data_IF_763012153444
#
_entry.id   IF_763012153444
#
_cell.length_a   1.000
_cell.length_b   1.000
_cell.length_c   1.000
_cell.angle_alpha   90.00
_cell.angle_beta   90.00
_cell.angle_gamma   90.00
#
_symmetry.space_group_name_H-M   'P 1'
#
loop_
_entity.id
_entity.type
_entity.pdbx_description
1 polymer ?
#
# COMPACT_ATOMS: atom_id res chain seq x y z
N UNK A 1 -12.26 -22.64 -0.69
CA UNK A 1 -11.21 -21.38 -0.02
C UNK A 1 -10.38 -22.51 1.14
N UNK A 2 -9.20 -22.01 1.31
CA UNK A 2 -8.71 -22.97 2.28
C UNK A 2 -9.49 -22.57 3.22
N UNK A 3 -9.13 -24.22 4.33
CA UNK A 3 -10.27 -24.55 5.29
C UNK A 3 -9.40 -23.72 6.24
N UNK A 4 -10.46 -23.58 7.68
CA UNK A 4 -10.12 -22.92 8.75
C UNK A 4 -9.04 -23.39 9.35
N UNK A 5 -8.43 -22.10 10.18
CA UNK A 5 -7.04 -22.16 10.40
C UNK A 5 -7.05 -22.80 11.79
N UNK A 6 -8.41 -23.10 13.28
CA UNK A 6 -9.02 -23.99 13.98
C UNK A 6 -8.18 -25.25 13.53
N UNK A 7 -8.24 -25.84 12.81
CA UNK A 7 -7.72 -27.52 12.65
C UNK A 7 -6.55 -27.35 12.67
N UNK A 8 -4.97 -26.44 12.23
CA UNK A 8 -4.06 -26.35 12.43
C UNK A 8 -3.58 -25.65 13.72
N UNK A 9 -4.41 -25.02 14.01
CA UNK A 9 -3.97 -24.58 15.25
C UNK A 9 -4.43 -25.75 16.78
N UNK A 10 -5.10 -26.86 16.40
CA UNK A 10 -5.71 -27.89 17.38
C UNK A 10 -4.46 -27.74 18.57
N UNK A 11 -4.17 -28.10 19.28
CA UNK A 11 -3.22 -28.30 20.23
C UNK A 11 -3.17 -30.22 20.46
N UNK A 12 -4.23 -30.84 20.11
CA UNK A 12 -4.00 -32.37 19.62
C UNK A 12 -4.87 -33.18 19.00
N UNK A 13 -4.45 -34.15 18.99
CA UNK A 13 -5.07 -35.03 17.64
C UNK A 13 -6.65 -34.85 17.74
N UNK A 14 -7.55 -35.36 19.50
CA UNK A 14 -8.76 -35.15 19.83
C UNK A 14 -9.31 -34.27 19.60
N UNK A 15 -9.02 -32.53 19.80
CA UNK A 15 -9.46 -31.48 19.06
C UNK A 15 -9.64 -31.60 17.71
N UNK A 16 -8.57 -31.96 17.08
CA UNK A 16 -8.45 -31.70 15.68
C UNK A 16 -9.48 -32.91 14.85
N UNK A 17 -9.73 -33.79 15.56
CA UNK A 17 -10.86 -34.78 15.02
C UNK A 17 -12.38 -34.45 15.29
N UNK A 18 -12.38 -33.50 16.34
CA UNK A 18 -13.61 -32.89 16.28
C UNK A 18 -14.02 -31.70 15.94
N UNK A 19 -13.05 -31.12 15.74
CA UNK A 19 -12.88 -30.21 14.45
C UNK A 19 -13.55 -30.13 13.32
N UNK A 20 -12.56 -31.21 12.82
CA UNK A 20 -13.02 -32.18 11.34
C UNK A 20 -14.19 -32.95 11.22
N UNK A 21 -14.32 -33.26 12.15
CA UNK A 21 -15.94 -33.49 12.19
C UNK A 21 -16.69 -32.78 11.94
N UNK A 22 -16.75 -31.85 12.44
CA UNK A 22 -17.74 -30.52 12.83
C UNK A 22 -17.36 -29.89 11.52
N UNK A 23 -16.46 -29.88 10.42
CA UNK A 23 -16.71 -28.81 9.54
C UNK A 23 -17.50 -29.44 8.44
N UNK A 24 -18.20 -28.66 7.88
CA UNK A 24 -19.07 -29.02 6.43
C UNK A 24 -18.10 -29.06 5.77
N UNK A 25 -18.25 -30.57 5.13
CA UNK A 25 -17.17 -31.28 4.37
C UNK A 25 -17.35 -30.09 3.13
N UNK A 26 -16.16 -28.78 2.58
CA UNK A 26 -16.09 -28.59 1.53
C UNK A 26 -16.74 -27.15 1.17
N UNK A 27 -15.82 -25.70 1.83
CA UNK A 27 -16.76 -25.13 0.84
C UNK A 27 -17.31 -24.89 -0.35
N UNK A 28 -18.20 -24.68 -1.09
CA UNK A 28 -18.42 -24.45 -2.44
C UNK A 28 -17.88 -23.73 -2.79
N UNK A 29 -17.37 -22.19 -2.56
CA UNK A 29 -16.58 -21.13 -2.64
C UNK A 29 -15.17 -21.59 -3.24
N UNK A 30 -14.76 -21.47 -4.36
CA UNK A 30 -13.92 -21.53 -4.41
C UNK A 30 -12.66 -20.31 -4.46
N UNK A 31 -11.12 -20.14 -4.36
CA UNK A 31 -10.61 -19.03 -4.83
C UNK A 31 -11.07 -17.89 -5.61
N UNK A 32 -10.28 -18.68 -6.66
CA UNK A 32 -11.10 -18.00 -7.91
C UNK A 32 -11.92 -17.64 -8.17
N UNK A 33 -13.51 -17.80 -7.99
CA UNK A 33 -15.04 -17.58 -7.58
C UNK A 33 -14.91 -16.09 -6.89
N UNK A 34 -14.10 -16.82 -5.17
CA UNK A 34 -14.22 -15.53 -4.39
C UNK A 34 -13.34 -13.92 -4.86
N UNK A 35 -11.73 -14.13 -5.62
CA UNK A 35 -11.03 -13.40 -5.90
C UNK A 35 -12.02 -12.29 -7.04
N UNK A 36 -12.59 -13.14 -8.13
CA UNK A 36 -13.78 -12.39 -9.12
C UNK A 36 -15.00 -12.05 -8.71
N UNK A 37 -15.51 -12.25 -7.47
CA UNK A 37 -16.70 -11.08 -6.76
C UNK A 37 -16.06 -9.90 -5.98
N UNK A 38 -14.52 -10.53 -5.74
CA UNK A 38 -14.09 -8.91 -5.26
C UNK A 38 -13.57 -8.26 -6.67
N UNK A 39 -13.04 -8.85 -7.23
CA UNK A 39 -12.34 -8.00 -8.35
C UNK A 39 -13.35 -7.39 -9.15
N UNK A 40 -14.69 -8.22 -9.55
CA UNK A 40 -15.19 -7.51 -11.01
C UNK A 40 -16.88 -7.58 -10.31
N UNK A 41 -17.17 -7.90 -9.19
CA UNK A 41 -18.13 -8.19 -8.21
C UNK A 41 -19.31 -9.05 -9.36
N UNK A 42 -17.97 -10.47 -9.93
CA UNK A 42 -18.91 -11.13 -10.74
C UNK A 42 -18.74 -12.31 -10.20
N UNK A 43 -19.95 -13.25 -10.36
CA UNK A 43 -19.95 -14.74 -9.69
C UNK A 43 -20.15 -15.78 -10.97
N UNK A 44 -19.97 -16.87 -11.39
CA UNK A 44 -20.15 -17.59 -12.48
C UNK A 44 -21.29 -17.88 -12.56
N UNK A 45 -22.00 -18.67 -11.19
CA UNK A 45 -22.55 -19.25 -10.46
C UNK A 45 -23.82 -18.52 -9.05
N UNK A 46 -24.91 -18.94 -9.05
CA UNK A 46 -25.54 -18.29 -7.94
C UNK A 46 -24.75 -19.37 -6.26
N UNK A 47 -24.24 -18.44 -5.53
CA UNK A 47 -23.49 -19.35 -4.54
C UNK A 47 -23.84 -18.98 -2.97
N UNK A 48 -24.64 -19.58 -2.26
CA UNK A 48 -25.21 -19.09 -1.06
C UNK A 48 -24.45 -18.37 -0.26
N UNK A 49 -25.34 -17.26 0.66
CA UNK A 49 -24.61 -16.24 1.24
C UNK A 49 -23.60 -17.03 2.30
N UNK A 50 -24.24 -18.44 3.15
CA UNK A 50 -23.63 -18.61 3.95
C UNK A 50 -22.06 -18.76 3.70
N UNK A 51 -22.07 -18.90 2.47
CA UNK A 51 -20.29 -19.22 1.48
C UNK A 51 -19.21 -18.20 1.53
N UNK A 52 -20.03 -17.37 1.65
CA UNK A 52 -19.52 -15.70 1.92
C UNK A 52 -19.01 -15.44 3.12
N UNK A 53 -19.36 -16.10 4.19
CA UNK A 53 -18.27 -16.08 5.79
C UNK A 53 -17.30 -17.16 5.69
N UNK A 54 -16.34 -15.78 5.81
CA UNK A 54 -14.93 -16.51 5.54
C UNK A 54 -14.02 -16.56 6.71
N UNK A 55 -13.50 -17.65 7.30
CA UNK A 55 -12.48 -17.48 8.46
C UNK A 55 -11.13 -16.46 8.63
N UNK A 56 -10.48 -16.01 9.57
CA UNK A 56 -9.30 -15.19 9.41
C UNK A 56 -8.42 -15.58 8.24
N UNK A 57 -7.51 -16.54 8.21
CA UNK A 57 -6.96 -17.01 7.01
C UNK A 57 -7.68 -17.24 5.93
N UNK A 58 -8.80 -17.54 5.41
CA UNK A 58 -9.53 -17.37 3.91
C UNK A 58 -9.60 -16.23 4.00
N UNK A 59 -9.89 -15.26 4.63
CA UNK A 59 -9.64 -13.92 4.41
C UNK A 59 -8.70 -13.33 3.93
N UNK A 60 -7.67 -13.60 4.81
CA UNK A 60 -6.36 -12.94 4.17
C UNK A 60 -5.72 -13.83 2.98
N UNK A 61 -6.04 -14.64 2.61
CA UNK A 61 -6.12 -15.63 1.05
C UNK A 61 -6.45 -14.34 0.18
N UNK A 62 -7.69 -14.60 0.64
CA UNK A 62 -8.69 -13.55 -0.47
C UNK A 62 -7.74 -12.47 -0.89
N UNK A 63 -7.71 -11.65 0.11
CA UNK A 63 -6.88 -10.35 0.07
C UNK A 63 -6.04 -10.43 -0.67
N UNK A 64 -4.66 -11.31 -0.15
CA UNK A 64 -3.58 -11.53 -0.98
C UNK A 64 -3.84 -11.74 -2.76
N UNK A 65 -4.93 -12.45 -2.95
CA UNK A 65 -5.22 -12.84 -4.62
C UNK A 65 -5.30 -11.97 -5.10
N UNK A 66 -6.23 -11.02 -4.57
CA UNK A 66 -6.80 -9.46 -5.19
C UNK A 66 -6.01 -8.77 -5.19
N UNK A 67 -4.55 -8.45 -3.99
CA UNK A 67 -3.67 -7.24 -4.07
C UNK A 67 -2.55 -8.34 -5.69
N UNK A 68 -2.34 -9.64 -5.42
CA UNK A 68 -1.65 -9.78 -6.71
C UNK A 68 -2.30 -10.22 -8.20
N UNK A 69 -3.47 -9.81 -8.13
CA UNK A 69 -4.09 -9.80 -9.45
C UNK A 69 -4.02 -8.38 -10.18
N UNK A 70 -4.01 -7.38 -8.92
CA UNK A 70 -4.30 -5.84 -9.37
C UNK A 70 -2.43 -5.66 -9.71
N UNK A 71 -1.17 -6.26 -8.94
CA UNK A 71 -0.07 -6.13 -9.25
C UNK A 71 0.13 -6.77 -10.62
N UNK A 72 -0.58 -8.10 -10.75
CA UNK A 72 -0.09 -8.60 -12.36
C UNK A 72 -0.52 -7.86 -13.26
N UNK A 73 -1.85 -6.97 -13.45
CA UNK A 73 -2.62 -6.59 -14.44
C UNK A 73 -1.49 -5.20 -14.50
N UNK A 74 -1.00 -4.10 -13.62
CA UNK A 74 -0.18 -3.08 -13.29
C UNK A 74 1.21 -3.24 -14.07
N UNK A 75 1.47 -4.78 -13.48
CA UNK A 75 3.22 -4.99 -14.47
C UNK A 75 3.11 -5.12 -15.83
N UNK A 76 2.11 -6.18 -16.36
CA UNK A 76 2.01 -6.63 -17.81
C UNK A 76 1.84 -4.80 -18.45
N UNK A 77 1.14 -4.37 -17.83
CA UNK A 77 1.19 -2.66 -18.59
C UNK A 77 2.43 -1.97 -19.03
N UNK A 78 2.79 -2.50 -17.87
CA UNK A 78 4.30 -1.15 -17.94
C UNK A 78 5.31 -2.45 -19.04
N UNK A 79 5.34 -3.36 -18.75
CA UNK A 79 6.16 -4.26 -19.83
C UNK A 79 5.05 -4.59 -21.16
N UNK A 80 4.28 -3.64 -21.49
CA UNK A 80 3.57 -3.90 -23.24
C UNK A 80 3.02 -5.21 -23.46
N UNK A 81 2.60 -5.73 -22.41
CA UNK A 81 2.32 -7.60 -23.17
C UNK A 81 0.79 -7.62 -22.83
N UNK A 82 0.10 -6.46 -23.66
CA UNK A 82 -1.51 -7.34 -23.64
C UNK A 82 -0.82 -7.86 -25.21
N UNK A 83 -1.48 -8.95 -25.37
CA UNK A 83 -2.25 -9.55 -26.94
C UNK A 83 -3.25 -9.18 -27.18
N UNK A 84 -3.63 -8.48 -27.85
CA UNK A 84 -4.60 -7.86 -28.94
C UNK A 84 -5.04 -6.40 -28.73
N UNK A 85 -4.25 -5.46 -29.48
CA UNK A 85 -4.73 -4.43 -30.37
C UNK A 85 -3.58 -3.97 -31.49
N UNK A 86 -3.82 -3.89 -32.59
CA UNK A 86 -3.08 -3.23 -33.54
C UNK A 86 -3.29 -1.63 -33.49
N UNK A 87 -3.86 -0.64 -33.18
CA UNK A 87 -4.03 0.43 -33.17
C UNK A 87 -3.41 1.14 -32.17
N UNK A 88 -2.65 2.24 -32.49
CA UNK A 88 -2.34 3.19 -31.17
C UNK A 88 -1.80 3.23 -30.52
N UNK A 89 -0.29 3.32 -30.10
CA UNK A 89 0.25 3.57 -28.67
C UNK A 89 -0.25 4.94 -28.32
N UNK A 90 -1.31 4.65 -27.51
CA UNK A 90 -1.50 5.39 -26.45
C UNK A 90 -1.33 4.37 -24.52
N UNK A 91 -0.44 4.92 -24.46
CA UNK A 91 -0.32 4.25 -22.75
C UNK A 91 -1.57 3.57 -22.30
N UNK A 92 -1.65 2.41 -21.89
CA UNK A 92 -3.07 1.78 -22.07
C UNK A 92 -2.64 1.62 -20.01
N UNK A 93 -3.31 3.37 -19.88
CA UNK A 93 -3.88 3.61 -18.62
C UNK A 93 -4.93 4.54 -18.65
N UNK A 94 -5.96 3.68 -19.57
CA UNK A 94 -7.39 4.39 -19.61
C UNK A 94 -7.71 4.86 -17.90
N UNK A 95 -8.49 5.78 -17.61
CA UNK A 95 -8.62 5.98 -16.02
C UNK A 95 -9.89 5.00 -15.47
N UNK A 96 -10.66 4.42 -16.73
CA UNK A 96 -11.44 3.21 -16.39
C UNK A 96 -10.26 2.02 -14.90
N UNK A 97 -9.29 1.78 -15.23
CA UNK A 97 -8.41 1.21 -14.89
C UNK A 97 -8.40 1.11 -13.23
N UNK A 98 -7.86 2.52 -13.15
CA UNK A 98 -7.70 2.91 -11.85
C UNK A 98 -8.82 2.48 -10.93
N UNK A 99 -10.05 3.42 -11.62
CA UNK A 99 -11.60 2.62 -10.81
C UNK A 99 -12.10 1.66 -10.67
N UNK A 100 -11.61 0.64 -11.50
CA UNK A 100 -11.74 -0.64 -11.23
C UNK A 100 -11.25 -1.42 -10.14
N UNK A 101 -9.60 -1.06 -10.43
CA UNK A 101 -8.88 -1.17 -8.93
C UNK A 101 -9.67 -0.71 -7.87
N UNK A 102 -9.93 0.63 -7.57
CA UNK A 102 -10.88 1.25 -6.51
C UNK A 102 -12.05 0.63 -6.02
N UNK A 103 -12.94 0.35 -7.08
CA UNK A 103 -13.94 -0.32 -6.64
C UNK A 103 -13.90 -2.02 -6.18
N UNK A 104 -12.65 -2.65 -7.11
CA UNK A 104 -12.45 -3.80 -6.10
C UNK A 104 -11.49 -4.09 -4.42
N UNK A 105 -10.65 -2.34 -4.03
CA UNK A 105 -10.29 -2.38 -3.32
C UNK A 105 -11.21 -2.09 -1.99
N UNK A 106 -12.31 -1.16 -2.47
CA UNK A 106 -13.61 -0.65 -1.79
C UNK A 106 -14.02 -1.97 -1.28
N UNK A 107 -15.23 -2.58 -2.44
CA UNK A 107 -15.36 -4.32 -1.90
C UNK A 107 -14.54 -5.16 -0.91
N UNK A 108 -13.00 -4.85 -1.16
CA UNK A 108 -12.32 -6.05 0.00
C UNK A 108 -11.83 -5.46 1.47
N UNK A 109 -12.30 -3.64 1.18
CA UNK A 109 -12.53 -2.93 2.42
C UNK A 109 -13.94 -2.89 3.28
N UNK A 110 -14.44 -3.26 2.30
CA UNK A 110 -16.07 -3.40 2.87
C UNK A 110 -16.68 -4.92 3.38
N UNK A 111 -16.09 -5.60 2.85
CA UNK A 111 -15.52 -7.37 3.07
C UNK A 111 -14.99 -7.29 4.76
N UNK A 112 -13.98 -6.53 4.68
CA UNK A 112 -13.09 -6.89 6.09
C UNK A 112 -14.02 -5.96 7.28
N UNK A 113 -14.53 -4.83 7.44
CA UNK A 113 -15.63 -3.71 7.98
C UNK A 113 -16.68 -4.81 8.29
N UNK A 114 -17.00 -5.35 7.57
CA UNK A 114 -18.67 -6.08 7.82
C UNK A 114 -18.28 -7.39 8.71
N UNK A 115 -16.92 -7.79 8.34
CA UNK A 115 -16.06 -9.01 8.97
C UNK A 115 -16.13 -8.73 10.77
N UNK A 116 -15.28 -7.32 10.88
CA UNK A 116 -15.21 -6.92 12.18
C UNK A 116 -16.35 -6.48 12.82
N UNK A 117 -17.46 -6.28 12.20
CA UNK A 117 -18.77 -5.44 13.03
C UNK A 117 -19.48 -7.01 13.11
N UNK A 118 -19.27 -7.58 12.67
CA UNK A 118 -20.28 -9.56 12.91
C UNK A 118 -19.85 -9.81 13.81
N UNK A 119 -18.72 -9.33 14.56
CA UNK A 119 -18.13 -11.15 14.88
C UNK A 119 -17.42 -10.45 16.37
N UNK A 120 -18.30 -10.40 17.54
CA UNK A 120 -17.87 -10.59 18.70
C UNK A 120 -17.69 -11.49 19.49
N UNK A 121 -17.79 -12.83 18.73
CA UNK A 121 -18.04 -14.17 18.85
C UNK A 121 -17.02 -15.36 17.92
N UNK A 122 -16.80 -14.94 16.63
CA UNK A 122 -16.01 -15.52 15.74
C UNK A 122 -14.21 -15.12 15.62
N UNK A 123 -14.11 -13.96 16.10
CA UNK A 123 -12.54 -13.38 15.88
C UNK A 123 -12.48 -13.43 17.29
N UNK A 124 -11.33 -13.50 18.13
CA UNK A 124 -10.87 -13.50 19.14
C UNK A 124 -10.33 -12.08 19.25
N UNK A 125 -9.58 -11.60 20.12
CA UNK A 125 -9.01 -9.98 20.31
C UNK A 125 -7.98 -10.49 19.83
N UNK A 126 -7.13 -12.01 19.44
CA UNK A 126 -6.36 -12.33 19.26
C UNK A 126 -6.04 -12.25 17.82
N UNK A 127 -7.29 -11.57 16.91
CA UNK A 127 -7.23 -11.79 15.15
C UNK A 127 -7.83 -10.51 14.92
N UNK A 128 -7.57 -9.64 15.62
CA UNK A 128 -7.71 -8.29 15.54
C UNK A 128 -6.36 -7.46 14.59
N UNK A 129 -5.38 -8.32 14.53
CA UNK A 129 -4.25 -7.83 14.34
C UNK A 129 -3.92 -8.50 12.63
N UNK A 130 -4.88 -9.77 12.36
CA UNK A 130 -4.99 -9.65 11.12
C UNK A 130 -6.01 -8.50 10.13
N UNK A 131 -6.87 -8.23 10.78
CA UNK A 131 -7.72 -7.77 9.54
C UNK A 131 -6.88 -6.12 9.17
N UNK A 132 -6.13 -5.96 10.42
CA UNK A 132 -5.37 -4.49 10.32
C UNK A 132 -4.04 -4.99 9.64
N UNK A 133 -4.19 -6.35 9.57
CA UNK A 133 -2.47 -6.61 8.14
C UNK A 133 -3.33 -7.00 6.73
N UNK A 134 -4.08 -7.50 6.53
CA UNK A 134 -5.00 -7.56 5.63
C UNK A 134 -5.33 -5.93 4.48
N UNK A 135 -5.22 -5.05 5.71
CA UNK A 135 -5.51 -3.79 5.02
C UNK A 135 -4.21 -2.83 4.97
N UNK A 136 -3.11 -3.72 5.01
CA UNK A 136 -1.88 -3.17 4.94
C UNK A 136 -1.64 -3.92 3.34
N UNK A 137 -1.84 -5.01 3.09
CA UNK A 137 -1.84 -5.52 1.77
C UNK A 137 -2.36 -4.91 0.46
N UNK A 138 -4.07 -5.12 0.99
CA UNK A 138 -4.79 -3.61 -0.11
C UNK A 138 -4.18 -2.32 -0.37
N UNK A 139 -3.34 -1.42 0.74
CA UNK A 139 -2.75 -0.60 0.34
C UNK A 139 -1.48 -0.69 -0.34
N UNK A 140 -0.69 -1.54 -0.28
CA UNK A 140 0.67 -2.38 -1.59
C UNK A 140 -0.18 -1.91 -2.45
N UNK A 141 -1.47 -3.02 -2.83
CA UNK A 141 -1.99 -3.29 -4.12
C UNK A 141 -2.16 -1.76 -4.89
N UNK A 142 -2.77 -0.82 -3.41
CA UNK A 142 -3.34 0.69 -4.67
C UNK A 142 -2.02 1.41 -4.92
N UNK A 143 -0.73 1.33 -3.49
CA UNK A 143 0.14 2.36 -4.42
C UNK A 143 1.03 1.81 -5.30
N UNK A 144 0.90 0.50 -5.63
CA UNK A 144 1.51 -0.23 -6.62
C UNK A 144 0.85 0.38 -8.45
N UNK A 145 -0.32 0.17 -8.19
CA UNK A 145 -1.52 0.54 -9.26
C UNK A 145 -1.79 1.89 -9.58
N UNK A 146 -1.05 3.19 -8.84
CA UNK A 146 -1.12 4.07 -8.96
C UNK A 146 0.26 4.59 -9.20
N UNK A 147 1.33 4.00 -9.03
CA UNK A 147 2.45 4.40 -9.74
C UNK A 147 3.13 3.58 -10.50
N UNK A 148 2.31 4.26 -12.13
CA UNK A 148 2.07 4.15 -13.63
C UNK A 148 3.16 4.30 -14.19
N UNK A 149 4.51 5.25 -13.72
CA UNK A 149 5.94 5.58 -14.66
C UNK A 149 7.29 5.76 -13.76
N UNK A 150 7.29 6.22 -12.87
CA UNK A 150 8.38 5.57 -12.02
C UNK A 150 8.34 4.84 -10.85
N UNK A 151 8.85 3.55 -10.91
CA UNK A 151 9.12 2.81 -9.76
C UNK A 151 10.87 2.70 -9.70
N UNK A 152 10.85 3.46 -8.26
CA UNK A 152 12.37 3.29 -7.29
C UNK A 152 12.50 1.83 -8.06
N UNK A 153 14.23 2.23 -8.01
CA UNK A 153 14.92 0.12 -8.72
C UNK A 153 14.43 -0.52 -7.62
N UNK A 154 14.06 -1.33 -8.14
CA UNK A 154 13.15 -2.54 -6.73
C UNK A 154 14.36 -3.80 -6.25
N UNK A 155 15.36 -3.48 -6.79
CA UNK A 155 17.10 -4.08 -6.16
C UNK A 155 17.53 -2.86 -5.74
N UNK A 156 17.16 -1.71 -5.15
CA UNK A 156 17.51 -1.01 -4.23
C UNK A 156 18.02 -1.23 -2.95
N UNK A 157 17.32 -2.50 -2.41
CA UNK A 157 17.02 -2.69 -0.82
C UNK A 157 18.41 -3.41 -0.69
N UNK A 158 18.47 -4.49 -2.09
CA UNK A 158 19.69 -5.06 -2.52
C UNK A 158 21.28 -4.72 -2.55
N UNK A 159 21.23 -3.44 -2.49
CA UNK A 159 22.63 -2.67 -2.97
C UNK A 159 23.27 -2.56 -1.99
N UNK A 160 24.74 -2.66 -2.32
CA UNK A 160 25.88 -3.16 -1.03
C UNK A 160 26.18 -1.73 -0.29
N UNK A 161 26.41 -0.89 -1.06
CA UNK A 161 27.12 0.63 -1.26
C UNK A 161 25.91 1.82 -0.76
N UNK A 162 26.24 2.62 -0.84
CA UNK A 162 25.95 4.13 -0.65
C UNK A 162 25.82 4.75 -1.87
N UNK A 163 26.87 4.49 -2.77
CA UNK A 163 27.03 5.12 -4.19
C UNK A 163 25.61 4.32 -4.67
N UNK A 164 25.47 3.22 -5.02
CA UNK A 164 25.31 2.36 -6.00
C UNK A 164 23.37 3.19 -5.33
N UNK A 165 22.56 3.19 -4.15
CA UNK A 165 21.92 3.85 -3.67
C UNK A 165 21.66 4.86 -4.05
N UNK A 166 22.28 6.08 -3.82
CA UNK A 166 22.68 7.49 -4.28
C UNK A 166 21.94 7.54 -5.56
N UNK A 167 22.88 6.89 -6.66
CA UNK A 167 23.26 6.49 -7.55
C UNK A 167 21.56 6.18 -8.57
N UNK A 168 20.62 5.42 -7.86
CA UNK A 168 19.40 4.82 -8.48
C UNK A 168 18.57 5.89 -7.59
N UNK A 169 18.83 6.06 -6.59
CA UNK A 169 17.87 7.75 -6.30
C UNK A 169 17.89 8.51 -7.65
N UNK A 170 19.17 9.43 -7.46
CA UNK A 170 19.36 10.02 -9.08
C UNK A 170 18.64 9.73 -9.80
N UNK A 171 18.83 8.53 -10.13
CA UNK A 171 17.82 7.64 -11.64
C UNK A 171 16.86 7.91 -11.38
N UNK A 172 15.97 7.60 -10.35
CA UNK A 172 14.71 8.07 -10.13
C UNK A 172 14.07 9.10 -10.00
N UNK A 173 14.90 9.90 -9.24
CA UNK A 173 14.37 11.27 -9.41
C UNK A 173 14.45 12.16 -10.95
N UNK A 174 15.26 11.60 -12.07
CA UNK A 174 15.31 12.08 -12.93
C UNK A 174 13.91 11.80 -14.13
N UNK A 175 13.28 10.91 -13.59
CA UNK A 175 12.63 10.64 -14.52
C UNK A 175 10.84 11.28 -14.12
N UNK A 176 10.55 11.69 -15.15
CA UNK A 176 9.48 13.12 -14.89
C UNK A 176 7.98 12.14 -14.00
N UNK A 177 7.29 12.53 -13.19
CA UNK A 177 6.74 12.37 -12.89
C UNK A 177 4.85 12.67 -13.08
N UNK A 178 4.19 12.28 -13.44
CA UNK A 178 3.49 12.28 -13.96
C UNK A 178 1.93 13.11 -12.79
N UNK A 179 1.42 14.04 -12.93
CA UNK A 179 0.67 14.90 -12.45
C UNK A 179 -1.73 15.12 -12.89
N UNK A 180 -1.62 13.86 -13.26
CA UNK A 180 -3.24 13.53 -13.90
C UNK A 180 -4.01 13.88 -12.42
N UNK A 181 -5.21 14.31 -12.82
CA UNK A 181 -5.81 14.39 -11.68
C UNK A 181 -6.31 12.76 -10.81
N UNK A 182 -6.31 11.82 -11.62
CA UNK A 182 -6.34 10.77 -10.98
C UNK A 182 -5.02 10.52 -10.21
N UNK A 183 -4.15 10.48 -10.33
CA UNK A 183 -3.01 10.45 -9.83
C UNK A 183 -2.80 11.59 -8.26
N UNK A 184 -3.43 13.07 -8.66
CA UNK A 184 -3.69 13.65 -7.46
C UNK A 184 -4.69 13.13 -6.68
N UNK A 185 -6.06 12.59 -7.19
CA UNK A 185 -6.92 11.87 -6.20
C UNK A 185 -6.30 11.07 -5.48
N UNK A 186 -5.50 9.76 -5.92
CA UNK A 186 -5.05 8.48 -5.18
C UNK A 186 -3.49 8.90 -4.13
N UNK A 187 -2.86 10.26 -4.24
CA UNK A 187 -2.32 10.63 -3.90
C UNK A 187 -3.11 10.81 -2.33
N UNK A 188 -3.50 11.72 -2.29
CA UNK A 188 -4.94 12.26 -1.31
C UNK A 188 -5.19 11.33 -0.72
N UNK A 189 -5.88 10.18 -1.31
CA UNK A 189 -6.24 9.09 -0.22
C UNK A 189 -4.94 8.22 0.61
N UNK A 190 -4.27 8.28 -0.34
CA UNK A 190 -2.86 7.86 -0.11
C UNK A 190 -1.78 8.30 1.48
N UNK A 191 -1.98 9.84 1.43
CA UNK A 191 -1.54 10.69 2.13
C UNK A 191 -2.12 10.34 3.75
N UNK A 192 -3.85 10.61 3.58
CA UNK A 192 -4.64 10.31 5.26
C UNK A 192 -4.17 9.11 6.01
N UNK A 193 -4.18 7.88 4.63
CA UNK A 193 -3.52 6.30 5.46
C UNK A 193 -1.84 6.84 6.05
N UNK A 194 -0.79 7.30 5.51
CA UNK A 194 0.44 8.01 5.73
C UNK A 194 0.40 8.90 7.15
N UNK A 195 -0.65 9.02 7.85
CA UNK A 195 -0.72 9.55 8.80
C UNK A 195 -1.31 9.27 9.92
N UNK A 196 -2.21 7.90 9.74
CA UNK A 196 -2.60 7.08 10.77
C UNK A 196 -1.57 6.92 12.04
N UNK A 197 0.05 6.20 11.92
CA UNK A 197 0.51 6.09 12.80
C UNK A 197 1.27 6.83 13.85
N UNK A 198 0.99 8.27 12.97
CA UNK A 198 1.07 9.56 14.13
C UNK A 198 -0.36 9.95 14.75
N UNK A 199 -1.36 9.80 14.02
CA UNK A 199 -2.28 9.98 15.43
C UNK A 199 -2.35 8.99 16.43
N UNK A 200 -1.85 7.43 16.62
CA UNK A 200 -1.92 6.80 17.44
C UNK A 200 -0.94 7.42 18.02
N UNK A 201 0.03 8.22 18.14
CA UNK A 201 1.01 8.38 18.69
C UNK A 201 2.05 7.54 17.88
N UNK A 202 3.22 8.34 17.46
CA UNK A 202 4.62 8.04 17.00
C UNK A 202 5.55 7.01 17.66
N UNK A 203 5.59 7.48 19.27
CA UNK A 203 6.58 6.62 20.01
C UNK A 203 5.80 4.97 20.24
N UNK A 204 4.72 5.57 20.48
CA UNK A 204 4.13 4.18 20.54
C UNK A 204 4.08 3.32 19.65
N UNK A 205 3.58 3.85 18.26
CA UNK A 205 3.58 2.78 17.02
C UNK A 205 4.90 2.65 16.80
N UNK A 206 6.35 3.29 16.80
CA UNK A 206 7.55 2.83 17.02
C UNK A 206 8.13 1.85 17.48
N UNK A 207 7.07 1.61 19.02
CA UNK A 207 7.45 0.57 19.67
C UNK A 207 6.68 -0.74 19.92
N UNK A 208 5.77 -0.38 18.95
CA UNK A 208 4.92 -1.56 19.43
C UNK A 208 4.45 -2.51 17.79
N UNK A 209 4.97 -1.64 16.75
CA UNK A 209 4.93 -2.15 15.30
C UNK A 209 5.22 -3.07 15.10
N UNK A 210 6.13 -3.95 15.96
CA UNK A 210 6.53 -5.20 15.88
C UNK A 210 5.89 -6.30 16.61
N UNK A 211 4.65 -6.19 17.23
CA UNK A 211 3.79 -6.85 17.89
C UNK A 211 2.76 -7.07 16.87
N UNK A 212 2.22 -6.19 16.38
CA UNK A 212 0.94 -6.44 15.38
C UNK A 212 0.91 -6.64 13.97
N UNK A 213 1.92 -6.03 13.35
CA UNK A 213 2.56 -5.69 12.05
C UNK A 213 2.85 -7.03 11.58
N UNK A 214 2.21 -6.99 10.15
CA UNK A 214 3.65 -8.45 9.37
C UNK A 214 3.76 -7.13 8.36
N UNK A 215 5.11 -8.20 7.85
CA UNK A 215 5.93 -7.27 7.01
C UNK A 215 5.46 -6.65 5.49
N UNK A 216 4.28 -7.08 5.37
CA UNK A 216 3.50 -6.19 5.04
C UNK A 216 2.98 -4.56 4.83
N UNK A 217 2.92 -4.27 6.25
CA UNK A 217 2.89 -3.14 6.85
C UNK A 217 3.81 -1.79 6.47
N UNK A 218 5.24 -2.96 6.46
CA UNK A 218 6.47 -1.92 6.07
C UNK A 218 6.77 -1.79 4.76
N UNK A 219 6.14 -2.91 4.09
CA UNK A 219 6.26 -2.64 2.19
C UNK A 219 5.19 -1.66 2.08
N UNK A 220 3.81 -1.70 2.45
CA UNK A 220 2.65 -0.70 2.53
C UNK A 220 3.27 0.93 2.70
N UNK A 221 4.11 1.08 3.92
CA UNK A 221 4.30 1.92 4.15
C UNK A 221 5.77 2.75 3.49
N UNK A 222 6.64 1.78 3.26
CA UNK A 222 7.92 2.09 1.99
C UNK A 222 6.61 2.43 0.49
N UNK A 223 5.87 1.73 0.03
CA UNK A 223 5.20 2.12 -1.22
C UNK A 223 5.00 3.21 -1.28
N UNK A 224 3.57 3.43 -0.61
CA UNK A 224 2.99 4.80 -0.43
C UNK A 224 4.09 5.77 0.28
N UNK A 225 4.85 5.46 1.06
CA UNK A 225 5.79 6.54 1.57
C UNK A 225 6.42 7.39 -0.18
N UNK A 226 7.24 6.43 -0.77
CA UNK A 226 7.44 6.66 -2.42
C UNK A 226 6.77 6.90 -3.20
N UNK A 227 5.12 7.01 -3.19
CA UNK A 227 4.24 7.30 -3.94
C UNK A 227 3.73 8.78 -3.47
N UNK A 228 3.88 9.20 -2.78
CA UNK A 228 3.25 10.47 -1.76
C UNK A 228 4.32 10.92 -2.02
N UNK A 229 5.58 11.28 -1.20
CA UNK A 229 7.15 11.81 -1.65
C UNK A 229 7.15 12.05 -2.84
N UNK A 230 7.33 11.61 -3.70
CA UNK A 230 7.35 11.66 -5.00
C UNK A 230 6.45 12.54 -6.17
N UNK A 231 5.56 12.35 -5.33
CA UNK A 231 4.49 13.49 -6.06
C UNK A 231 4.23 14.75 -5.31
N UNK A 232 4.64 14.83 -4.34
CA UNK A 232 4.87 16.06 -3.54
C UNK A 232 6.42 16.85 -4.21
N UNK A 233 7.42 16.18 -4.54
CA UNK A 233 8.67 16.39 -5.04
C UNK A 233 8.40 17.20 -6.32
N UNK A 234 7.34 16.45 -7.13
CA UNK A 234 6.74 16.86 -8.42
C UNK A 234 6.32 18.05 -8.44
N UNK A 235 5.31 18.57 -7.56
CA UNK A 235 4.51 19.69 -6.97
C UNK A 235 5.66 20.45 -7.20
N UNK A 236 6.65 20.50 -6.50
CA UNK A 236 7.62 21.15 -5.43
C UNK A 236 8.67 21.96 -6.51
N UNK A 237 9.17 20.83 -7.47
CA UNK A 237 9.29 20.80 -8.95
C UNK A 237 8.97 22.10 -9.66
N UNK A 238 7.38 21.68 -9.87
CA UNK A 238 6.34 22.64 -10.89
C UNK A 238 6.24 23.93 -9.98
N UNK A 239 6.42 24.19 -9.07
CA UNK A 239 5.77 25.48 -8.20
C UNK A 239 7.43 26.46 -8.54
N UNK A 240 8.62 25.84 -8.54
CA UNK A 240 10.03 26.54 -9.00
C UNK A 240 10.05 26.88 -10.58
N UNK A 241 9.37 25.98 -10.93
CA UNK A 241 9.53 25.91 -12.61
C UNK A 241 8.56 27.16 -13.23
N UNK A 242 7.77 27.51 -12.39
CA UNK A 242 6.50 28.22 -12.66
C UNK A 242 5.72 27.47 -13.94
N UNK A 243 5.41 26.67 -13.33
CA UNK A 243 4.66 25.37 -14.16
C UNK A 243 2.85 25.03 -13.19
N UNK A 244 2.15 25.45 -14.18
CA UNK A 244 1.18 25.41 -13.70
C UNK A 244 0.69 23.94 -12.65
N UNK A 245 0.16 24.20 -11.22
CA UNK A 245 -0.18 24.08 -10.35
C UNK A 245 -1.98 24.17 -10.20
N UNK A 246 -2.74 22.92 -9.82
CA UNK A 246 -4.09 22.75 -10.20
C UNK A 246 -4.46 23.07 -8.79
N UNK A 247 -6.05 23.43 -8.90
CA UNK A 247 -6.56 23.49 -7.36
C UNK A 247 -7.03 21.88 -6.47
N UNK A 248 -6.55 20.89 -6.95
CA UNK A 248 -6.93 19.92 -6.02
C UNK A 248 -5.51 19.35 -5.87
N UNK A 249 -4.57 19.67 -6.50
CA UNK A 249 -2.79 19.81 -6.39
C UNK A 249 -2.32 20.48 -5.30
N UNK A 250 -3.09 21.70 -5.09
CA UNK A 250 -2.76 22.68 -3.93
C UNK A 250 -3.73 22.12 -2.64
N UNK A 251 -5.00 21.42 -2.80
CA UNK A 251 -5.89 21.10 -1.70
C UNK A 251 -4.84 19.70 -1.16
N UNK A 252 -4.38 19.08 -2.07
CA UNK A 252 -3.50 17.92 -1.34
C UNK A 252 -2.06 18.59 -0.96
N UNK A 253 -1.41 19.57 -1.16
CA UNK A 253 -0.28 19.98 -0.64
C UNK A 253 -0.77 20.82 0.72
N UNK A 254 -1.71 21.56 0.74
CA UNK A 254 -2.45 21.91 1.99
C UNK A 254 -2.91 20.62 3.18
N UNK A 255 -3.16 19.54 2.77
CA UNK A 255 -3.58 18.46 3.23
C UNK A 255 -2.31 18.18 4.01
N UNK A 256 -1.27 17.76 3.60
CA UNK A 256 0.15 17.38 3.77
C UNK A 256 0.54 18.29 4.83
N UNK A 257 0.62 19.52 4.45
CA UNK A 257 1.12 20.88 5.84
C UNK A 257 0.18 20.35 6.90
N UNK A 258 -1.52 20.21 6.66
CA UNK A 258 -2.11 20.34 7.91
C UNK A 258 -1.74 18.66 8.58
N UNK A 259 -1.67 17.76 8.21
CA UNK A 259 -1.64 16.57 8.68
C UNK A 259 0.44 16.46 9.45
N UNK A 260 1.42 17.58 8.60
CA UNK A 260 2.64 17.68 9.52
C UNK A 260 2.50 18.17 10.61
N UNK A 261 1.86 19.39 10.30
CA UNK A 261 1.12 20.12 11.74
C UNK A 261 0.39 19.74 12.94
N UNK A 262 -0.34 18.78 12.16
CA UNK A 262 -1.08 17.13 13.89
C UNK A 262 -0.31 17.10 13.89
N UNK A 263 0.70 15.99 13.27
CA UNK A 263 1.75 15.55 13.81
C UNK A 263 3.01 16.09 14.62
N UNK A 264 2.71 17.29 14.65
CA UNK A 264 3.71 18.36 15.46
C UNK A 264 5.21 18.24 14.95
N UNK A 265 5.15 17.71 13.42
CA UNK A 265 6.81 17.83 12.68
C UNK A 265 6.95 18.90 12.55
N UNK A 266 8.00 19.76 12.86
CA UNK A 266 8.78 21.29 12.58
C UNK A 266 9.61 21.06 11.71
N UNK A 267 8.92 21.74 10.22
CA UNK A 267 9.71 21.71 8.84
C UNK A 267 9.81 23.43 8.95
N UNK A 268 10.39 24.02 8.21
CA UNK A 268 10.32 25.49 7.51
C UNK A 268 10.09 25.74 5.77
N UNK A 269 9.74 26.48 5.50
CA UNK A 269 9.12 26.89 4.37
C UNK A 269 10.72 26.76 3.24
N UNK A 270 11.95 26.80 4.05
CA UNK A 270 12.69 26.77 3.25
C UNK A 270 12.92 25.50 3.09
N UNK A 271 12.72 24.25 3.79
CA UNK A 271 13.02 22.96 3.19
C UNK A 271 11.96 21.97 2.39
N UNK A 272 12.56 21.11 1.99
CA UNK A 272 11.64 20.32 0.94
C UNK A 272 10.39 19.69 1.85
N UNK A 273 9.48 19.65 1.38
CA UNK A 273 8.42 19.32 2.35
C UNK A 273 8.37 17.61 1.49
N UNK A 274 8.92 17.26 0.51
CA UNK A 274 9.02 16.44 0.42
C UNK A 274 10.04 15.35 1.04
N UNK A 275 11.30 15.98 1.38
CA UNK A 275 12.42 15.50 1.97
C UNK A 275 11.71 15.68 3.49
N UNK A 276 11.00 16.18 4.34
CA UNK A 276 10.10 16.38 5.51
C UNK A 276 9.55 15.12 5.77
N UNK A 277 8.59 14.99 4.91
CA UNK A 277 7.40 14.00 5.14
C UNK A 277 8.82 12.53 4.97
N UNK A 278 9.16 12.65 4.37
CA UNK A 278 10.53 11.52 4.03
C UNK A 278 11.23 11.21 5.38
N UNK A 279 11.60 11.78 5.92
CA UNK A 279 12.29 11.96 7.33
C UNK A 279 11.16 11.57 8.29
N UNK A 280 10.24 11.99 8.16
CA UNK A 280 9.40 11.42 9.41
C UNK A 280 8.80 10.08 9.21
N UNK A 281 9.01 9.65 8.10
CA UNK A 281 8.67 8.20 7.88
C UNK A 281 9.51 7.19 8.27
N UNK A 282 11.06 7.98 7.53
CA UNK A 282 12.12 6.53 7.94
C UNK A 282 12.37 6.06 9.07
N UNK A 283 12.25 6.92 10.55
CA UNK A 283 11.81 5.75 11.40
C UNK A 283 11.22 4.47 12.06
N UNK A 284 10.45 4.70 11.28
CA UNK A 284 9.00 3.59 11.71
C UNK A 284 9.71 2.67 10.64
N UNK A 285 11.20 2.58 9.76
CA UNK A 285 11.53 1.76 9.44
C UNK A 285 12.56 0.95 10.50
N UNK A 286 13.50 2.41 10.98
CA UNK A 286 15.00 1.63 11.17
C UNK A 286 14.47 1.35 12.82
N UNK A 287 13.21 1.97 13.48
CA UNK A 287 13.54 0.88 14.97
C UNK A 287 12.44 -0.13 15.09
N UNK A 288 11.69 -0.78 13.77
CA UNK A 288 10.98 -2.24 13.68
C UNK A 288 12.35 -3.04 13.74
N UNK A 289 12.58 -4.14 14.74
CA UNK A 289 13.54 -5.30 14.83
C UNK A 289 13.33 -5.94 14.25
N UNK A 290 12.45 -6.37 13.97
CA UNK A 290 11.70 -7.99 13.37
C UNK A 290 12.28 -8.71 12.18
N UNK A 291 12.08 -7.22 11.34
CA UNK A 291 12.57 -8.16 9.81
C UNK A 291 13.65 -7.28 9.04
N UNK A 292 14.44 -7.73 8.74
CA UNK A 292 15.87 -7.48 8.32
C UNK A 292 15.50 -6.59 7.07
N UNK A 293 14.77 -6.58 6.37
CA UNK A 293 14.47 -5.35 5.43
C UNK A 293 14.12 -4.00 6.16
N UNK A 294 13.61 -3.38 7.20
CA UNK A 294 13.19 -2.41 7.25
C UNK A 294 14.17 -0.92 8.01
N UNK A 295 14.98 -2.02 8.52
CA UNK A 295 16.42 -0.89 8.28
C UNK A 295 16.83 -0.56 6.88
N UNK A 296 16.96 -1.17 6.22
CA UNK A 296 17.93 -0.92 4.88
C UNK A 296 16.25 -0.10 4.35
N UNK A 297 15.11 -0.13 4.63
CA UNK A 297 14.10 0.61 3.85
C UNK A 297 14.59 2.01 4.23
N UNK A 298 14.43 2.16 5.84
CA UNK A 298 14.14 3.49 6.67
C UNK A 298 15.87 4.21 6.00
N UNK A 299 16.93 3.73 6.13
CA UNK A 299 18.27 4.16 4.97
C UNK A 299 18.04 4.65 3.82
N UNK A 300 17.09 3.84 2.85
CA UNK A 300 16.77 4.34 1.06
C UNK A 300 16.16 5.63 1.98
N UNK A 301 15.19 5.82 2.27
CA UNK A 301 14.59 6.84 2.53
C UNK A 301 15.10 8.23 3.45
N UNK A 302 16.01 7.90 4.20
CA UNK A 302 16.67 8.69 4.27
C UNK A 302 17.66 9.45 3.46
N UNK A 303 18.66 8.68 2.30
CA UNK A 303 18.67 8.89 1.27
C UNK A 303 18.42 9.89 0.48
N UNK A 304 16.86 9.04 0.12
CA UNK A 304 15.71 9.67 -0.86
C UNK A 304 15.85 11.54 -0.22
N UNK A 305 15.57 11.51 1.41
CA UNK A 305 15.00 12.77 1.95
C UNK A 305 16.70 13.82 1.31
N UNK A 306 17.40 13.59 1.44
CA UNK A 306 18.74 13.92 1.38
C UNK A 306 18.68 15.22 -0.35
N UNK A 307 18.47 13.71 -0.99
CA UNK A 307 18.48 14.02 -2.70
C UNK A 307 17.38 15.07 -3.34
N UNK A 308 16.27 14.69 -2.48
CA UNK A 308 15.01 15.82 -2.20
C UNK A 308 15.25 17.27 -2.05
N UNK A 309 15.97 17.81 -0.88
CA UNK A 309 16.72 18.42 -0.40
C UNK A 309 17.42 19.44 -1.23
N UNK A 310 18.49 18.58 -1.96
CA UNK A 310 19.52 18.90 -2.64
C UNK A 310 19.31 19.19 -4.04
N UNK A 311 17.79 18.64 -4.65
CA UNK A 311 16.98 19.02 -5.85
C UNK A 311 16.08 20.77 -5.69
N UNK A 312 16.11 20.87 -4.32
CA UNK A 312 15.43 22.13 -3.88
C UNK A 312 16.47 23.18 -4.09
N UNK A 313 17.95 23.09 -3.23
CA UNK A 313 18.56 23.89 -3.02
C UNK A 313 19.63 24.24 -5.03
N UNK A 314 19.51 23.27 -5.74
CA UNK A 314 20.06 23.70 -7.21
C UNK A 314 19.60 24.34 -7.66
N UNK A 315 18.15 24.51 -7.81
CA UNK A 315 17.07 25.77 -8.36
C UNK A 315 17.37 27.30 -7.73
N UNK A 316 17.89 27.09 -6.50
CA UNK A 316 17.82 28.79 -6.18
C UNK A 316 19.39 29.00 -6.52
N UNK A 317 20.51 28.56 -6.60
CA UNK A 317 21.68 28.46 -7.31
C UNK A 317 22.09 29.13 -8.47
#
# INVERSE_FOLDING_TARGET
MPGDQDLWDAPSERQWLLLNHNQPRGTPLSLGEAMSKLMYDQTAREIPETSWKWSPFATAVAMYAVATQIWYISSAKNLGILPGDHGNHTILSGPGDIMETEAALNRCRDLLMSAKNANEVTWSDDDGPMLFNCMAVLRVAYSRACMLTATLDRFILLRETRGEIVDAISKYLSIDQPRSESITKAVARSVEGLFVPARAGVLLTLKTAALTWWVDHAIAGWDTALFVTRWIHAIEQAELSHDFVNDSERQTIKMVHRLMTEAQIRFTSTESLAAAVTRFWAPFFTDTWVWGVTPRIGFVLQELAKAYEASRLRVHS
#
